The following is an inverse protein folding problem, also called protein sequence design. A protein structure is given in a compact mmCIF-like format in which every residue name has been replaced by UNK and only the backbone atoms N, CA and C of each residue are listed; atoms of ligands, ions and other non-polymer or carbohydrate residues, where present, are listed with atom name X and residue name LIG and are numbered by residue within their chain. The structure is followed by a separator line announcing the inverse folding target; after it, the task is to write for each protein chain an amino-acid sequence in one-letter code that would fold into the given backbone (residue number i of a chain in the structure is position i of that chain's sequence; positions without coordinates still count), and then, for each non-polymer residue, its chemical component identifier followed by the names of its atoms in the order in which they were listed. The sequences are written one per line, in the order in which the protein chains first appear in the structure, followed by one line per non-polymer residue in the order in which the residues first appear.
data_IF_973437549428
#
_entry.id   IF_973437549428
#
_cell.length_a   1.000
_cell.length_b   1.000
_cell.length_c   1.000
_cell.angle_alpha   90.00
_cell.angle_beta   90.00
_cell.angle_gamma   90.00
#
_symmetry.space_group_name_H-M   'P 1'
#
loop_
_entity.id
_entity.type
_entity.pdbx_description
1 polymer ?
#
# COMPACT_ATOMS: atom_id res chain seq x y z
N UNK A 1 -4.43 10.81 -9.05
CA UNK A 1 -4.34 11.20 -7.80
C UNK A 1 -3.02 10.99 -7.28
N UNK A 2 -3.02 12.14 -6.65
CA UNK A 2 -1.64 12.26 -5.89
C UNK A 2 -1.62 10.70 -5.31
N UNK A 3 0.38 10.43 -5.28
CA UNK A 3 1.27 9.41 -4.50
C UNK A 3 0.77 9.90 -2.79
N UNK A 4 0.76 8.82 -2.34
CA UNK A 4 0.69 9.01 -0.95
C UNK A 4 2.12 9.58 -0.62
N UNK A 5 2.88 10.03 0.54
CA UNK A 5 4.41 10.14 0.62
C UNK A 5 5.17 8.79 0.98
N UNK A 6 6.38 8.91 0.48
CA UNK A 6 7.11 7.16 0.56
C UNK A 6 7.59 7.77 2.28
N UNK A 7 7.15 6.58 3.06
CA UNK A 7 7.69 6.72 4.46
C UNK A 7 9.38 6.50 4.41
N UNK A 8 9.87 6.95 5.74
CA UNK A 8 11.47 7.01 5.55
C UNK A 8 11.91 5.38 5.85
N UNK A 9 10.92 4.48 6.34
CA UNK A 9 11.56 3.02 6.53
C UNK A 9 11.69 2.71 5.25
N UNK A 10 10.26 3.15 4.35
CA UNK A 10 10.58 2.51 2.82
C UNK A 10 11.70 3.10 2.01
N UNK A 11 12.28 4.03 2.09
CA UNK A 11 13.40 5.08 1.94
C UNK A 11 14.49 4.65 2.21
N UNK A 12 14.49 4.39 3.61
CA UNK A 12 15.66 3.84 3.91
C UNK A 12 16.35 2.38 3.24
N UNK A 13 15.19 1.17 2.42
CA UNK A 13 15.50 0.43 1.95
C UNK A 13 15.01 0.26 0.48
N UNK A 14 15.70 1.21 -0.03
CA UNK A 14 15.83 1.66 -1.41
C UNK A 14 14.36 1.08 -2.42
N UNK A 15 13.23 1.45 -1.01
CA UNK A 15 11.62 1.24 -1.28
C UNK A 15 11.09 2.22 -2.36
N UNK A 16 10.29 2.44 -2.86
CA UNK A 16 10.06 3.55 -4.08
C UNK A 16 8.53 2.88 -3.98
N UNK A 17 7.76 4.14 -4.05
CA UNK A 17 5.87 4.42 -4.68
C UNK A 17 5.99 4.35 -6.15
N UNK A 18 5.21 3.77 -6.75
CA UNK A 18 4.74 3.76 -8.08
C UNK A 18 3.17 3.60 -8.37
N UNK A 19 2.66 4.54 -8.98
CA UNK A 19 1.29 5.00 -8.70
C UNK A 19 1.16 3.39 -10.02
N UNK A 20 -0.16 3.11 -9.79
CA UNK A 20 -0.85 1.29 -10.68
C UNK A 20 -1.43 2.05 -11.73
N UNK A 21 -1.72 1.48 -12.83
CA UNK A 21 -3.08 1.67 -14.00
C UNK A 21 -4.24 2.06 -13.29
N UNK A 22 -4.55 2.20 -12.08
CA UNK A 22 -5.88 2.61 -11.74
C UNK A 22 -5.49 3.91 -10.45
N UNK A 23 -6.37 4.79 -10.87
CA UNK A 23 -6.40 5.81 -9.42
C UNK A 23 -6.05 5.65 -7.88
N UNK A 24 -6.66 4.38 -8.24
CA UNK A 24 -6.80 3.63 -6.51
C UNK A 24 -5.72 2.81 -6.10
N UNK A 25 -4.75 2.06 -7.22
CA UNK A 25 -3.67 1.07 -6.87
C UNK A 25 -2.52 2.03 -6.88
N UNK A 26 -1.33 1.19 -5.68
CA UNK A 26 -0.26 1.88 -6.06
C UNK A 26 1.23 0.48 -5.76
N UNK A 27 2.05 1.10 -6.07
CA UNK A 27 2.81 -0.72 -5.89
C UNK A 27 3.97 -0.07 -5.38
N UNK A 28 4.34 -0.86 -4.10
CA UNK A 28 5.99 -0.40 -3.70
C UNK A 28 7.02 -1.27 -4.25
N UNK A 29 7.88 -0.38 -4.89
CA UNK A 29 9.15 -0.82 -5.40
C UNK A 29 9.85 -1.41 -4.52
N UNK A 30 10.66 -2.96 -4.25
CA UNK A 30 11.87 -2.74 -3.68
C UNK A 30 12.87 -3.47 -4.63
N UNK A 31 13.95 -2.94 -4.18
CA UNK A 31 14.85 -3.94 -4.81
C UNK A 31 14.78 -3.70 -6.46
N UNK A 32 14.32 -2.81 -6.88
CA UNK A 32 13.97 -2.20 -8.54
C UNK A 32 12.71 -3.10 -8.98
N UNK A 33 11.82 -3.84 -8.13
CA UNK A 33 11.25 -4.61 -8.43
C UNK A 33 9.60 -4.28 -7.89
N UNK A 34 8.43 -4.09 -8.11
CA UNK A 34 7.15 -4.81 -7.37
C UNK A 34 7.01 -5.51 -7.19
N UNK A 35 7.13 -5.19 -5.46
CA UNK A 35 7.09 -6.36 -4.66
C UNK A 35 5.17 -6.79 -3.70
N UNK A 36 5.14 -5.48 -4.09
CA UNK A 36 3.37 -5.48 -3.20
C UNK A 36 2.89 -4.24 -4.13
N UNK A 37 1.64 -4.64 -3.80
CA UNK A 37 0.18 -3.91 -4.37
C UNK A 37 -0.33 -3.34 -3.20
N UNK A 38 -0.93 -2.12 -3.31
CA UNK A 38 -1.54 -1.51 -2.28
C UNK A 38 -3.18 -0.95 -3.26
N UNK A 39 -3.96 -1.84 -2.66
CA UNK A 39 -5.28 -1.59 -3.56
C UNK A 39 -6.27 -0.90 -2.71
N UNK A 40 -6.44 0.63 -2.95
CA UNK A 40 -7.91 0.90 -2.00
C UNK A 40 -8.91 1.07 -2.66
N UNK A 41 -10.16 0.65 -1.93
CA UNK A 41 -11.41 0.29 -2.64
C UNK A 41 -12.43 1.05 -1.37
N UNK A 42 -13.64 1.50 -1.83
CA UNK A 42 -14.46 2.21 -1.23
C UNK A 42 -14.92 1.03 -0.43
N UNK A 43 -15.78 1.01 0.93
CA UNK A 43 -16.27 0.14 1.57
C UNK A 43 -17.31 0.76 2.65
N UNK A 44 -18.91 0.42 1.93
CA UNK A 44 -19.67 1.02 2.73
C UNK A 44 -19.41 2.26 3.59
N UNK A 45 -19.07 3.71 2.32
CA UNK A 45 -18.59 4.89 3.16
C UNK A 45 -17.48 5.08 3.60
N UNK A 46 -16.53 3.98 3.72
CA UNK A 46 -15.16 4.05 4.30
C UNK A 46 -14.78 3.62 3.35
N UNK A 47 -13.28 3.92 3.33
CA UNK A 47 -11.90 3.22 2.39
C UNK A 47 -10.93 2.27 2.98
N UNK A 48 -11.17 0.82 2.61
CA UNK A 48 -9.98 0.13 2.88
C UNK A 48 -9.25 -0.23 1.73
N UNK A 49 -7.68 -0.60 2.61
CA UNK A 49 -6.49 -1.14 1.72
C UNK A 49 -6.32 -2.10 1.86
N UNK A 50 -6.48 -3.05 0.22
CA UNK A 50 -5.77 -4.32 0.16
C UNK A 50 -4.25 -4.29 0.09
N UNK A 51 -3.52 -5.17 1.08
CA UNK A 51 -2.17 -4.95 0.50
C UNK A 51 -2.10 -6.35 -0.04
N UNK A 52 -1.63 -6.63 -1.69
CA UNK A 52 -0.99 -7.87 -2.40
C UNK A 52 0.40 -8.03 -2.76
N UNK A 53 1.02 -9.23 -2.11
CA UNK A 53 2.34 -9.66 -2.50
C UNK A 53 2.25 -9.68 -3.97
N UNK A 54 2.83 -9.14 -5.17
CA UNK A 54 3.03 -9.37 -6.69
C UNK A 54 4.25 -9.98 -6.88
N UNK A 55 4.60 -11.01 -5.86
CA UNK A 55 5.49 -12.42 -6.24
C UNK A 55 4.76 -13.27 -6.01
N UNK A 56 3.33 -13.86 -4.83
CA UNK A 56 2.87 -14.89 -4.56
C UNK A 56 1.02 -14.46 -5.07
N UNK A 57 0.71 -13.50 -5.26
CA UNK A 57 -0.58 -12.63 -4.97
C UNK A 57 -0.90 -13.02 -3.74
N UNK A 58 -0.24 -13.39 -2.45
CA UNK A 58 -0.88 -13.44 -1.64
C UNK A 58 -1.29 -12.12 -0.80
N UNK A 59 -2.67 -11.96 -0.54
CA UNK A 59 -2.98 -11.09 0.39
C UNK A 59 -2.67 -10.35 1.78
N UNK A 60 -2.33 -9.59 1.69
CA UNK A 60 -2.24 -9.29 3.21
C UNK A 60 -3.75 -8.11 3.72
N UNK A 61 -4.72 -9.03 3.82
CA UNK A 61 -5.69 -8.24 4.52
C UNK A 61 -5.07 -7.46 5.97
N UNK A 62 -5.73 -6.01 5.48
CA UNK A 62 -5.37 -5.13 6.98
C UNK A 62 -7.09 -4.62 7.06
N UNK A 63 -7.18 -5.18 7.94
CA UNK A 63 -8.70 -4.65 8.94
C UNK A 63 -9.33 -3.39 8.94
N UNK A 64 -8.07 -2.14 8.83
CA UNK A 64 -8.19 -0.59 8.61
C UNK A 64 -9.52 -0.28 7.88
N UNK A 65 -10.23 0.39 8.17
CA UNK A 65 -10.88 1.19 7.47
C UNK A 65 -10.62 2.34 7.70
N UNK A 66 -10.75 3.52 6.89
CA UNK A 66 -10.42 4.89 7.22
C UNK A 66 -11.44 5.54 6.20
N UNK A 67 -11.24 6.92 6.88
CA UNK A 67 -11.84 7.71 6.12
C UNK A 67 -12.22 8.64 4.45
N UNK A 68 -10.99 8.40 4.26
CA UNK A 68 -10.30 8.75 3.33
C UNK A 68 -9.27 7.84 2.23
N UNK A 69 -8.93 7.87 1.17
CA UNK A 69 -7.97 7.20 0.28
C UNK A 69 -6.41 7.49 0.54
N UNK A 70 -6.69 8.37 0.94
CA UNK A 70 -5.20 8.63 1.36
C UNK A 70 -4.79 8.24 2.70
N UNK A 71 -6.10 8.37 3.80
CA UNK A 71 -5.13 7.52 5.08
C UNK A 71 -5.37 6.20 4.90
N UNK A 72 -6.29 5.52 4.19
CA UNK A 72 -6.14 3.91 3.48
C UNK A 72 -4.68 3.85 3.03
N UNK A 73 -3.92 4.48 2.31
CA UNK A 73 -2.90 4.38 1.26
C UNK A 73 -1.74 4.29 2.81
N UNK A 74 -2.05 5.18 3.95
CA UNK A 74 -0.79 5.49 4.73
C UNK A 74 -0.82 4.11 5.74
N UNK A 75 -1.93 4.18 6.23
CA UNK A 75 -2.51 2.74 6.83
C UNK A 75 -2.46 1.27 6.28
N UNK A 76 -2.82 1.38 5.14
CA UNK A 76 -1.69 0.26 4.45
C UNK A 76 -0.38 -0.11 4.29
N UNK A 77 0.09 1.20 4.46
CA UNK A 77 1.55 0.87 4.66
C UNK A 77 2.02 0.49 5.76
N UNK A 78 1.41 1.13 6.78
CA UNK A 78 1.77 0.70 8.15
C UNK A 78 1.23 -1.03 8.52
N UNK A 79 0.36 -1.10 7.45
CA UNK A 79 -0.14 -3.06 7.70
C UNK A 79 0.99 -3.86 7.09
N UNK A 80 1.67 -3.18 6.23
CA UNK A 80 2.46 -3.64 5.69
C UNK A 80 3.88 -3.90 6.31
N UNK A 81 4.14 -2.42 6.98
CA UNK A 81 5.17 -2.41 7.67
C UNK A 81 5.40 -3.65 9.06
N UNK A 82 4.10 -3.56 9.42
CA UNK A 82 3.90 -4.47 10.44
C UNK A 82 3.89 -5.71 10.12
N UNK A 83 3.21 -6.37 9.05
CA UNK A 83 3.44 -7.66 8.82
C UNK A 83 5.02 -8.32 8.27
N UNK A 84 5.47 -7.09 7.90
CA UNK A 84 6.86 -7.00 7.61
C UNK A 84 7.75 -7.07 8.68
N UNK A 85 7.00 -6.96 9.78
CA UNK A 85 8.03 -6.88 11.20
C UNK A 85 9.34 -5.80 11.46
N UNK A 86 9.09 -4.60 10.48
CA UNK A 86 10.01 -3.20 10.23
C UNK A 86 9.45 -1.93 11.02
#
# INVERSE_FOLDING_TARGET
MALPAIPDWLSKREGSLSAGVGDHTVFVILGGQPQYRLDVRPASGQFICNVTQSNNGHRLDGDGKYPNAAAAFGGGLDALRGKLGW
#
